data_IF_576553508615
#
_entry.id   IF_576553508615
#
_cell.length_a   1.000
_cell.length_b   1.000
_cell.length_c   1.000
_cell.angle_alpha   90.00
_cell.angle_beta   90.00
_cell.angle_gamma   90.00
#
_symmetry.space_group_name_H-M   'P 1'
#
loop_
_entity.id
_entity.type
_entity.pdbx_description
1 polymer ?
#
# COMPACT_ATOMS: atom_id res chain seq x y z
N UNK A 1 1.80 -22.95 26.10
CA UNK A 1 1.75 -22.23 25.11
C UNK A 1 0.38 -21.52 24.91
N UNK A 2 0.44 -20.19 24.34
CA UNK A 2 -0.51 -19.65 24.58
C UNK A 2 -1.46 -19.71 23.19
N UNK A 3 -2.47 -19.46 23.68
CA UNK A 3 -3.69 -20.33 22.29
C UNK A 3 -3.35 -19.70 21.07
N UNK A 4 -2.94 -20.19 19.59
CA UNK A 4 -3.07 -19.60 18.42
C UNK A 4 -4.11 -18.62 18.20
N UNK A 5 -4.05 -17.55 17.99
CA UNK A 5 -4.98 -16.60 17.56
C UNK A 5 -4.95 -16.26 15.92
N UNK A 6 -5.73 -16.77 15.11
CA UNK A 6 -6.35 -16.34 14.30
C UNK A 6 -6.79 -15.30 13.52
N UNK A 7 -6.11 -14.50 13.04
CA UNK A 7 -6.64 -12.88 12.61
C UNK A 7 -8.10 -12.95 11.39
N UNK A 8 -9.71 -13.04 11.72
CA UNK A 8 -10.22 -13.33 10.96
C UNK A 8 -10.43 -11.99 9.70
N UNK A 9 -9.82 -11.94 8.69
CA UNK A 9 -10.20 -10.63 8.13
C UNK A 9 -11.28 -10.67 6.88
N UNK A 10 -11.85 -11.67 6.96
CA UNK A 10 -13.23 -12.23 6.11
C UNK A 10 -14.78 -11.06 6.48
N UNK A 11 -14.45 -10.55 7.52
CA UNK A 11 -15.39 -9.93 8.17
C UNK A 11 -14.90 -8.13 8.35
N UNK A 12 -13.42 -7.93 7.67
CA UNK A 12 -13.15 -6.62 7.49
C UNK A 12 -13.44 -6.00 6.10
N UNK A 13 -13.62 -4.39 6.35
CA UNK A 13 -13.72 -3.90 5.26
C UNK A 13 -12.29 -3.21 5.05
N UNK A 14 -11.71 -3.86 3.87
CA UNK A 14 -10.37 -3.04 3.90
C UNK A 14 -9.96 -1.49 3.17
N UNK A 15 -8.93 -0.81 3.85
CA UNK A 15 -8.72 0.75 3.56
C UNK A 15 -7.70 0.92 2.86
N UNK A 16 -7.12 2.02 1.81
CA UNK A 16 -5.79 2.14 1.46
C UNK A 16 -5.03 2.05 2.83
N UNK A 17 -3.96 2.04 2.84
CA UNK A 17 -3.09 1.61 3.79
C UNK A 17 -2.16 3.30 3.56
N UNK A 18 -1.40 2.90 2.40
CA UNK A 18 -0.22 3.44 1.33
C UNK A 18 0.02 3.59 0.20
N UNK A 19 0.34 4.31 -0.91
CA UNK A 19 0.96 4.19 -1.80
C UNK A 19 2.15 4.24 -1.80
N UNK A 20 3.11 3.18 -2.47
CA UNK A 20 4.52 3.19 -2.37
C UNK A 20 5.25 3.89 -3.49
N UNK A 21 6.36 4.66 -3.09
CA UNK A 21 7.28 5.40 -3.60
C UNK A 21 8.34 4.43 -4.18
N UNK A 22 7.92 3.47 -4.93
CA UNK A 22 9.54 2.30 -4.81
C UNK A 22 10.02 2.70 -6.48
N UNK A 23 11.75 1.80 -6.04
CA UNK A 23 12.80 2.64 -6.75
C UNK A 23 12.67 2.31 -8.28
N UNK A 24 12.09 1.24 -8.72
CA UNK A 24 12.08 0.40 -9.99
C UNK A 24 10.51 0.86 -10.62
N UNK A 25 10.36 0.65 -11.93
CA UNK A 25 9.28 0.65 -12.82
C UNK A 25 8.28 -0.47 -13.18
N UNK A 26 8.86 -1.34 -12.32
CA UNK A 26 8.01 -2.57 -12.55
C UNK A 26 7.21 -2.80 -11.73
N UNK A 27 6.20 -4.14 -11.58
CA UNK A 27 5.54 -4.83 -10.79
C UNK A 27 6.01 -4.47 -9.35
N UNK A 28 5.31 -4.35 -8.02
CA UNK A 28 5.23 -4.81 -6.86
C UNK A 28 5.95 -6.17 -6.97
N UNK A 29 6.77 -6.90 -5.76
CA UNK A 29 6.87 -8.43 -5.76
C UNK A 29 6.49 -8.84 -4.39
N UNK A 30 7.20 -8.14 -3.19
CA UNK A 30 6.36 -8.51 -2.24
C UNK A 30 6.90 -6.94 -1.45
N UNK A 31 6.49 -6.83 0.22
CA UNK A 31 6.72 -6.29 0.85
C UNK A 31 6.23 -6.94 2.25
N UNK A 32 7.41 -6.45 3.02
CA UNK A 32 7.48 -6.77 4.33
C UNK A 32 7.67 -5.52 5.87
N UNK A 33 6.95 -5.59 6.75
CA UNK A 33 7.67 -4.36 7.63
C UNK A 33 8.65 -4.56 8.57
N UNK A 34 9.67 -3.71 8.92
CA UNK A 34 10.00 -3.42 10.12
C UNK A 34 8.94 -2.76 10.94
N UNK A 35 8.43 -3.08 12.16
CA UNK A 35 7.18 -2.81 12.56
C UNK A 35 7.88 -1.91 13.75
N UNK A 36 8.59 -2.29 14.54
CA UNK A 36 10.04 -1.50 15.10
C UNK A 36 10.41 -0.06 14.88
N UNK A 37 10.77 0.00 13.63
CA UNK A 37 11.18 1.25 13.15
C UNK A 37 10.26 1.96 12.36
N UNK A 38 9.10 1.76 12.26
CA UNK A 38 7.97 1.91 10.64
C UNK A 38 8.29 1.89 9.45
N UNK A 39 9.50 0.85 9.30
CA UNK A 39 9.81 1.20 7.49
C UNK A 39 9.14 -0.20 6.88
N UNK A 40 8.96 0.40 5.65
CA UNK A 40 8.56 -0.84 4.37
C UNK A 40 10.26 -1.18 3.88
N UNK A 41 9.90 -2.77 3.63
CA UNK A 41 10.79 -3.12 2.59
C UNK A 41 10.47 -3.59 1.36
N UNK A 42 10.29 -3.17 0.04
CA UNK A 42 9.86 -4.05 -1.15
C UNK A 42 10.42 -4.46 -1.98
N UNK A 43 10.13 -5.39 -3.01
CA UNK A 43 10.87 -5.81 -4.00
C UNK A 43 10.25 -5.83 -5.28
N UNK A 44 11.14 -5.40 -5.93
CA UNK A 44 10.49 -5.64 -7.56
C UNK A 44 12.03 -5.92 -8.52
N UNK A 45 11.57 -6.64 -9.40
CA UNK A 45 11.93 -7.00 -10.61
C UNK A 45 12.74 -6.11 -10.75
N UNK A 46 14.59 -5.68 -11.17
CA UNK A 46 14.88 -4.60 -11.37
C UNK A 46 15.60 -4.36 -12.90
N UNK A 47 14.85 -3.20 -13.52
CA UNK A 47 14.93 -2.89 -15.02
C UNK A 47 15.95 -2.87 -15.36
N UNK A 48 16.47 -3.05 -16.67
CA UNK A 48 17.47 -2.93 -17.08
C UNK A 48 19.18 -3.56 -17.11
N UNK A 49 18.69 -5.07 -16.60
CA UNK A 49 19.79 -5.89 -15.82
C UNK A 49 19.48 -7.20 -16.22
N UNK A 50 18.95 -7.46 -17.45
CA UNK A 50 18.26 -8.80 -18.33
C UNK A 50 19.27 -8.80 -19.11
N UNK A 51 20.60 -8.43 -19.29
CA UNK A 51 21.22 -9.36 -20.41
C UNK A 51 21.64 -10.56 -20.72
N UNK A 52 21.73 -11.32 -19.21
CA UNK A 52 22.64 -12.39 -18.70
C UNK A 52 21.50 -13.59 -18.51
N UNK A 53 20.43 -13.77 -18.90
CA UNK A 53 19.24 -14.70 -18.70
C UNK A 53 18.58 -14.76 -17.18
N UNK A 54 19.50 -14.56 -16.08
CA UNK A 54 19.28 -14.38 -15.11
C UNK A 54 18.84 -13.34 -14.06
N UNK A 55 17.03 -12.94 -13.56
CA UNK A 55 16.73 -11.85 -13.23
C UNK A 55 17.57 -11.01 -12.32
N UNK A 56 17.65 -9.90 -11.74
CA UNK A 56 17.56 -9.17 -10.36
C UNK A 56 16.80 -8.90 -9.78
N UNK A 57 16.61 -8.70 -8.64
CA UNK A 57 15.49 -7.82 -8.15
C UNK A 57 15.96 -6.56 -6.83
N UNK A 58 15.56 -5.26 -7.29
CA UNK A 58 15.58 -4.55 -6.20
C UNK A 58 14.79 -4.78 -5.18
N UNK A 59 15.74 -4.56 -3.40
CA UNK A 59 15.31 -3.85 -2.79
C UNK A 59 15.18 -2.48 -2.34
N UNK A 60 13.45 -2.03 -2.23
CA UNK A 60 13.09 -0.47 -1.59
C UNK A 60 13.29 -0.41 -0.44
N UNK A 61 13.45 0.35 0.13
CA UNK A 61 13.14 0.90 1.87
C UNK A 61 12.68 2.21 2.08
N UNK A 62 11.46 2.03 2.51
CA UNK A 62 10.52 2.97 2.57
C UNK A 62 9.77 3.54 3.71
N UNK A 63 9.43 4.96 3.86
CA UNK A 63 8.97 5.36 5.37
C UNK A 63 7.70 4.41 5.58
N UNK A 64 6.91 4.46 6.78
CA UNK A 64 5.89 3.97 6.53
C UNK A 64 4.61 4.60 5.97
N UNK A 65 4.84 6.17 5.44
CA UNK A 65 4.14 6.35 3.83
C UNK A 65 3.77 6.50 2.70
N UNK A 66 4.90 5.28 2.85
CA UNK A 66 5.76 4.72 1.28
C UNK A 66 6.17 5.83 0.87
N UNK A 67 6.91 6.45 1.65
CA UNK A 67 8.44 7.28 0.52
C UNK A 67 9.39 7.00 0.32
N UNK A 68 10.20 6.97 -0.62
CA UNK A 68 11.61 6.05 -0.97
C UNK A 68 12.56 6.66 0.15
N UNK A 69 13.18 6.26 0.71
CA UNK A 69 14.24 6.63 1.51
C UNK A 69 15.56 6.14 0.65
N UNK A 70 15.37 4.84 0.31
CA UNK A 70 16.97 4.36 -0.89
C UNK A 70 16.26 2.72 -1.09
N UNK A 71 17.24 1.92 -1.79
CA UNK A 71 17.09 0.79 -1.90
C UNK A 71 18.64 0.44 -2.36
N UNK A 72 18.39 -1.53 -2.29
CA UNK A 72 19.45 -2.27 -2.52
C UNK A 72 19.48 -3.29 -3.70
N UNK A 73 20.85 -3.37 -4.17
CA UNK A 73 20.44 -4.61 -5.46
C UNK A 73 21.02 -5.52 -5.12
N UNK A 74 20.08 -6.58 -5.77
CA UNK A 74 20.22 -8.32 -5.62
C UNK A 74 20.47 -8.68 -6.88
N UNK A 75 22.07 -8.49 -8.14
CA UNK A 75 22.13 -8.92 -9.02
C UNK A 75 22.12 -10.88 -8.94
N UNK A 76 21.16 -10.68 -10.38
CA UNK A 76 21.11 -12.24 -10.22
C UNK A 76 20.56 -13.17 -9.32
N UNK A 77 19.88 -12.45 -8.04
CA UNK A 77 19.17 -13.01 -7.05
C UNK A 77 17.89 -13.52 -7.34
N UNK A 78 17.54 -13.15 -8.48
CA UNK A 78 15.88 -13.72 -9.55
C UNK A 78 14.96 -12.92 -9.21
N UNK A 79 13.72 -13.33 -8.88
CA UNK A 79 12.48 -12.71 -9.28
C UNK A 79 11.94 -11.86 -8.28
N UNK A 80 12.94 -12.02 -6.60
CA UNK A 80 12.34 -11.41 -5.51
C UNK A 80 10.86 -11.38 -5.27
N UNK A 81 10.42 -12.74 -5.54
CA UNK A 81 9.35 -13.40 -4.85
C UNK A 81 8.32 -12.79 -3.63
N UNK A 82 9.29 -12.81 -2.25
CA UNK A 82 9.01 -13.05 -0.97
C UNK A 82 10.31 -12.84 -0.82
N UNK A 83 10.40 -11.76 0.56
CA UNK A 83 11.55 -11.70 1.42
C UNK A 83 10.94 -11.85 2.94
N UNK A 84 11.74 -12.63 3.70
CA UNK A 84 11.61 -11.88 5.32
C UNK A 84 12.70 -11.01 6.14
N UNK A 85 11.64 -10.35 6.77
CA UNK A 85 12.38 -9.59 7.42
C UNK A 85 13.35 -9.45 9.25
N UNK A 86 13.83 -9.41 9.48
CA UNK A 86 14.95 -9.67 10.79
C UNK A 86 15.49 -8.42 11.56
N UNK A 87 14.95 -8.14 12.12
CA UNK A 87 15.50 -7.37 13.08
C UNK A 87 16.48 -7.24 14.06
N UNK A 88 17.70 -7.85 13.93
CA UNK A 88 18.59 -8.06 14.85
C UNK A 88 19.31 -6.48 15.82
N UNK A 89 18.54 -6.26 16.57
CA UNK A 89 18.98 -4.43 17.48
C UNK A 89 19.12 -3.82 16.65
N UNK A 90 18.43 -3.58 15.96
CA UNK A 90 18.14 -2.37 14.72
C UNK A 90 19.05 -3.03 13.20
N UNK A 91 19.84 -3.36 13.74
CA UNK A 91 20.24 -3.96 12.15
C UNK A 91 19.27 -4.92 11.73
N UNK A 92 18.94 -4.53 9.99
CA UNK A 92 18.21 -5.42 9.44
C UNK A 92 18.70 -6.51 8.07
N UNK A 93 17.95 -7.58 9.18
CA UNK A 93 18.53 -8.37 7.76
C UNK A 93 17.87 -9.28 6.80
N UNK A 94 17.70 -9.31 5.90
CA UNK A 94 16.67 -9.68 4.58
C UNK A 94 17.27 -11.44 4.46
N UNK A 95 16.00 -12.20 4.39
CA UNK A 95 15.95 -13.62 4.63
C UNK A 95 15.50 -13.23 2.74
N UNK A 96 15.81 -14.50 1.71
CA UNK A 96 15.37 -14.49 0.21
C UNK A 96 15.80 -15.78 -0.10
N UNK A 97 15.41 -15.76 -1.28
CA UNK A 97 15.74 -16.49 -2.44
C UNK A 97 17.37 -15.97 -3.38
N UNK A 98 17.94 -16.68 -3.23
CA UNK A 98 18.79 -16.50 -4.30
C UNK A 98 19.50 -17.41 -5.46
N UNK A 99 18.92 -17.30 -6.92
CA UNK A 99 18.43 -17.99 -8.19
C UNK A 99 20.45 -17.98 -8.28
N UNK A 100 20.20 -19.87 -8.87
CA UNK A 100 21.51 -20.18 -9.11
C UNK A 100 21.40 -20.65 -10.34
N UNK A 101 22.28 -19.55 -11.43
CA UNK A 101 22.18 -19.11 -12.85
C UNK A 101 22.11 -20.25 -13.63
N UNK A 102 22.55 -21.67 -13.33
CA UNK A 102 23.27 -22.87 -14.07
C UNK A 102 22.47 -24.08 -13.29
N UNK A 103 21.55 -23.66 -12.49
CA UNK A 103 21.09 -24.59 -12.14
C UNK A 103 19.29 -24.53 -12.43
N UNK A 104 18.51 -25.02 -13.23
CA UNK A 104 17.35 -25.00 -13.38
C UNK A 104 16.10 -25.45 -12.18
N UNK A 105 15.97 -24.31 -11.82
CA UNK A 105 14.67 -24.46 -10.32
C UNK A 105 15.55 -24.87 -9.23
N UNK A 106 16.44 -24.42 -9.17
CA UNK A 106 17.36 -24.29 -8.09
C UNK A 106 17.37 -23.06 -7.44
N UNK A 107 17.08 -22.70 -5.98
CA UNK A 107 17.69 -21.10 -5.50
C UNK A 107 18.42 -21.69 -3.70
N UNK A 108 19.50 -20.53 -3.14
CA UNK A 108 19.30 -20.91 -2.44
C UNK A 108 18.94 -20.05 -1.22
N UNK A 109 18.66 -20.78 -0.05
CA UNK A 109 18.62 -19.42 1.24
C UNK A 109 19.55 -18.61 1.40
N UNK A 110 19.51 -17.35 1.34
CA UNK A 110 20.55 -16.39 1.65
C UNK A 110 19.52 -15.64 3.02
N UNK A 111 20.79 -15.15 3.48
CA UNK A 111 20.24 -14.29 4.73
C UNK A 111 21.54 -13.04 4.82
N UNK A 112 21.21 -11.84 4.66
CA UNK A 112 22.27 -10.37 4.44
C UNK A 112 21.60 -9.48 5.32
N UNK A 113 22.99 -8.53 5.45
CA UNK A 113 22.32 -7.07 5.89
C UNK A 113 21.82 -6.24 4.89
N UNK A 114 20.53 -5.41 5.03
CA UNK A 114 20.27 -4.66 4.22
C UNK A 114 21.61 -3.64 4.72
N UNK A 115 21.48 -2.86 3.01
CA UNK A 115 22.75 -1.76 2.92
C UNK A 115 22.23 -0.98 2.12
N UNK A 116 22.07 0.88 2.28
CA UNK A 116 21.95 1.96 1.60
C UNK A 116 22.59 1.92 0.30
N UNK A 117 21.87 1.62 -1.12
CA UNK A 117 22.97 1.87 -2.04
C UNK A 117 23.40 0.67 -2.43
N UNK A 118 23.69 -0.43 -1.32
CA UNK A 118 25.05 -1.42 -2.18
C UNK A 118 23.99 -2.29 -3.12
N UNK A 119 25.39 -3.11 -3.68
CA UNK A 119 24.68 -4.13 -4.62
C UNK A 119 25.45 -5.55 -4.32
N UNK A 120 24.53 -6.30 -4.05
CA UNK A 120 25.01 -7.85 -3.95
C UNK A 120 24.95 -8.93 -5.24
N UNK A 121 26.17 -9.94 -5.30
CA UNK A 121 26.13 -10.87 -6.49
C UNK A 121 26.23 -11.82 -5.38
N UNK A 122 26.41 -12.91 -6.21
CA UNK A 122 27.02 -14.40 -6.12
C UNK A 122 27.90 -14.60 -5.43
N UNK A 123 28.92 -13.60 -5.44
CA UNK A 123 30.53 -13.76 -4.59
C UNK A 123 30.42 -12.72 -3.55
N UNK A 124 29.68 -11.96 -3.80
CA UNK A 124 29.02 -10.69 -2.27
C UNK A 124 29.45 -11.92 -0.67
N UNK A 125 30.98 -11.26 0.11
CA UNK A 125 30.96 -12.11 1.37
C UNK A 125 29.57 -11.87 2.61
N UNK A 126 28.78 -10.59 2.38
CA UNK A 126 28.00 -10.63 3.19
C UNK A 126 26.54 -11.64 3.07
N UNK A 127 26.53 -12.81 2.22
CA UNK A 127 25.33 -13.17 1.55
C UNK A 127 25.98 -14.71 2.51
N UNK A 128 25.08 -15.14 3.73
CA UNK A 128 25.15 -16.20 4.43
C UNK A 128 23.99 -17.35 3.69
N UNK A 129 24.42 -18.51 3.33
CA UNK A 129 23.65 -19.20 3.02
C UNK A 129 23.55 -20.75 4.03
N UNK A 130 22.09 -21.45 3.61
CA UNK A 130 21.95 -22.54 4.55
C UNK A 130 21.84 -24.06 3.89
N UNK A 131 22.54 -24.52 3.37
CA UNK A 131 22.94 -25.26 3.35
C UNK A 131 22.32 -26.97 3.19
N UNK A 132 22.01 -26.80 4.95
CA UNK A 132 21.40 -28.06 5.18
C UNK A 132 19.96 -27.63 5.07
N UNK A 133 19.30 -27.02 4.72
CA UNK A 133 17.88 -26.58 4.49
C UNK A 133 17.73 -27.89 3.63
N UNK A 134 16.27 -28.05 3.04
CA UNK A 134 15.63 -28.43 1.85
C UNK A 134 15.55 -27.26 0.52
N UNK A 135 16.51 -27.52 0.56
CA UNK A 135 16.98 -26.70 -1.22
C UNK A 135 16.83 -27.60 -2.23
N UNK A 136 16.36 -28.33 -2.35
CA UNK A 136 16.36 -29.38 -3.76
C UNK A 136 15.23 -28.54 -4.83
N UNK A 137 14.21 -27.67 -4.39
CA UNK A 137 13.73 -27.18 -5.23
C UNK A 137 13.47 -25.45 -5.25
N UNK A 138 13.30 -25.02 -6.07
CA UNK A 138 13.18 -23.13 -5.83
C UNK A 138 12.09 -23.16 -5.06
N UNK A 139 13.33 -22.14 -3.55
CA UNK A 139 13.05 -22.09 -2.42
C UNK A 139 12.17 -20.26 -2.09
N UNK A 140 11.36 -20.06 -1.53
CA UNK A 140 10.95 -18.64 -1.43
C UNK A 140 10.71 -18.54 0.61
N UNK A 141 11.18 -17.20 1.36
CA UNK A 141 11.38 -17.65 2.58
C UNK A 141 10.14 -16.31 2.83
N UNK A 142 9.22 -16.48 3.93
CA UNK A 142 8.61 -15.62 4.78
C UNK A 142 9.07 -15.77 6.50
N UNK A 143 8.91 -15.12 7.24
CA UNK A 143 9.74 -14.69 8.75
C UNK A 143 8.33 -14.51 9.49
N UNK A 144 7.70 -14.96 10.83
CA UNK A 144 7.00 -14.38 11.73
C UNK A 144 8.06 -14.48 12.49
N UNK A 145 7.95 -12.99 12.79
CA UNK A 145 9.69 -12.58 14.02
C UNK A 145 8.74 -12.89 15.26
N UNK A 146 7.11 -12.49 15.76
CA UNK A 146 7.09 -12.60 17.05
C UNK A 146 7.22 -13.94 17.36
N UNK A 147 6.68 -14.97 16.76
CA UNK A 147 6.65 -16.72 16.83
C UNK A 147 8.32 -17.38 16.54
N UNK A 148 9.12 -16.66 16.16
CA UNK A 148 10.22 -17.10 15.95
C UNK A 148 10.37 -18.29 14.40
N UNK A 149 9.49 -18.13 13.42
CA UNK A 149 9.31 -19.22 12.55
C UNK A 149 9.65 -18.72 11.40
N UNK A 150 9.90 -19.78 10.21
CA UNK A 150 10.91 -19.78 9.60
C UNK A 150 9.25 -20.43 8.09
N UNK A 151 9.02 -19.81 7.43
CA UNK A 151 7.91 -20.38 6.24
C UNK A 151 8.93 -20.38 4.93
N UNK A 152 9.38 -22.05 4.61
CA UNK A 152 10.06 -21.80 3.60
C UNK A 152 9.05 -22.17 2.48
N UNK A 153 8.82 -22.07 1.46
CA UNK A 153 8.02 -22.29 0.38
C UNK A 153 9.18 -23.32 -0.45
N UNK A 154 8.79 -24.40 -0.93
CA UNK A 154 9.29 -25.27 -2.12
C UNK A 154 8.48 -25.60 -3.17
N UNK A 155 9.15 -24.81 -4.34
CA UNK A 155 8.13 -24.77 -5.58
C UNK A 155 9.12 -26.20 -6.79
N UNK A 156 8.55 -27.16 -7.03
CA UNK A 156 8.46 -28.14 -7.76
C UNK A 156 7.79 -27.66 -9.03
N UNK A 157 8.68 -26.91 -10.07
CA UNK A 157 8.42 -26.53 -11.23
C UNK A 157 8.38 -27.73 -12.37
N UNK A 158 8.93 -28.79 -12.31
CA UNK A 158 8.40 -30.21 -13.50
C UNK A 158 7.73 -30.82 -12.94
N UNK A 159 6.29 -30.83 -11.92
CA UNK A 159 5.34 -30.90 -11.55
C UNK A 159 4.50 -30.68 -11.20
N UNK A 160 4.69 -29.20 -10.70
CA UNK A 160 4.18 -27.85 -10.70
C UNK A 160 3.83 -28.22 -9.28
N UNK A 161 4.20 -28.71 -8.25
CA UNK A 161 3.95 -28.79 -7.16
C UNK A 161 4.35 -27.56 -5.98
N UNK A 162 3.76 -27.15 -5.22
CA UNK A 162 4.45 -26.41 -4.11
C UNK A 162 3.51 -27.00 -2.69
N UNK A 163 4.16 -26.49 -1.71
CA UNK A 163 4.09 -26.50 -0.30
C UNK A 163 5.63 -25.80 1.15
N UNK A 164 4.95 -25.52 1.77
CA UNK A 164 5.56 -24.37 2.71
C UNK A 164 6.19 -25.77 4.02
N UNK A 165 7.18 -25.77 4.42
CA UNK A 165 7.44 -26.57 5.32
C UNK A 165 8.27 -24.88 6.41
N UNK A 166 7.95 -25.49 7.69
CA UNK A 166 7.71 -24.31 8.85
C UNK A 166 8.62 -24.79 9.66
N UNK A 167 9.78 -23.94 9.87
CA UNK A 167 11.17 -24.13 11.04
C UNK A 167 11.08 -23.30 12.17
N UNK A 168 11.77 -24.18 12.96
CA UNK A 168 12.14 -22.65 14.02
C UNK A 168 13.01 -22.08 13.69
N UNK A 169 13.42 -20.76 13.92
CA UNK A 169 13.83 -20.06 12.95
C UNK A 169 15.60 -19.64 13.54
N UNK A 170 15.86 -20.04 14.72
CA UNK A 170 17.26 -20.30 15.65
C UNK A 170 17.75 -21.64 15.47
N UNK A 171 16.87 -22.79 14.79
CA UNK A 171 17.49 -23.74 14.49
C UNK A 171 17.61 -23.71 12.77
N UNK A 172 17.29 -22.75 12.32
CA UNK A 172 17.35 -22.79 10.76
C UNK A 172 18.65 -21.60 10.40
N UNK A 173 18.64 -20.54 11.70
CA UNK A 173 19.53 -20.14 12.04
C UNK A 173 21.21 -20.60 11.92
N UNK A 174 20.89 -21.79 12.59
CA UNK A 174 21.96 -22.69 13.35
C UNK A 174 22.44 -23.33 12.36
N UNK A 175 21.53 -24.09 10.84
CA UNK A 175 21.72 -24.54 9.45
C UNK A 175 21.27 -25.57 9.95
N UNK A 176 20.41 -26.15 10.47
CA UNK A 176 19.58 -27.36 11.12
C UNK A 176 18.36 -27.92 10.65
N UNK A 177 18.36 -28.93 10.15
CA UNK A 177 16.79 -29.31 9.28
C UNK A 177 15.91 -29.96 10.42
N UNK A 178 15.18 -29.23 11.60
CA UNK A 178 14.37 -29.67 12.18
C UNK A 178 12.93 -29.03 11.66
N UNK A 179 12.11 -29.69 10.69
CA UNK A 179 11.02 -28.88 10.28
C UNK A 179 9.59 -29.54 11.63
N UNK A 180 9.14 -28.11 11.63
CA UNK A 180 7.88 -28.43 12.74
C UNK A 180 6.64 -29.08 11.87
N UNK A 181 6.35 -28.60 11.36
CA UNK A 181 5.46 -29.20 10.08
C UNK A 181 5.70 -28.50 8.61
N UNK A 182 5.15 -28.78 7.68
CA UNK A 182 4.74 -29.12 6.24
C UNK A 182 2.72 -28.67 5.50
N UNK A 183 2.77 -27.31 5.35
CA UNK A 183 1.61 -27.17 4.22
C UNK A 183 1.38 -27.57 2.77
N UNK A 184 0.97 -28.54 2.00
CA UNK A 184 1.06 -28.73 1.30
C UNK A 184 -0.20 -28.03 0.21
N UNK A 185 0.46 -26.99 -0.63
CA UNK A 185 -0.66 -26.36 -1.42
C UNK A 185 -1.59 -27.39 -2.59
N UNK A 186 -3.09 -27.00 -2.82
CA UNK A 186 -3.77 -27.04 -3.31
C UNK A 186 -3.16 -26.89 -4.76
N UNK A 187 -2.99 -27.57 -5.85
CA UNK A 187 -3.08 -26.93 -7.72
C UNK A 187 -3.41 -26.14 -7.99
N UNK A 188 -4.95 -25.91 -8.02
CA UNK A 188 -5.87 -24.84 -7.73
C UNK A 188 -5.33 -23.28 -7.38
N UNK A 189 -4.25 -23.77 -6.46
CA UNK A 189 -3.86 -22.39 -5.79
C UNK A 189 -2.58 -22.06 -6.42
N UNK A 190 -1.70 -22.25 -7.11
CA UNK A 190 -0.79 -22.29 -7.81
C UNK A 190 -0.15 -21.28 -8.04
N UNK A 191 -0.94 -20.24 -8.51
CA UNK A 191 -0.98 -18.72 -9.14
C UNK A 191 -0.74 -17.72 -7.77
N UNK A 192 1.24 -18.37 -7.14
CA UNK A 192 1.15 -17.32 -6.29
C UNK A 192 1.54 -15.73 -6.40
N UNK A 193 1.22 -14.84 -5.53
CA UNK A 193 1.32 -13.73 -5.41
C UNK A 193 2.01 -13.17 -3.74
N UNK A 194 1.88 -13.92 -3.11
CA UNK A 194 2.53 -13.79 -2.21
C UNK A 194 2.01 -14.61 -0.51
N UNK A 195 2.71 -14.60 0.56
CA UNK A 195 2.21 -15.75 1.40
C UNK A 195 3.04 -15.30 2.82
N UNK A 196 2.42 -15.08 4.21
CA UNK A 196 2.88 -14.79 5.62
C UNK A 196 2.68 -16.02 6.74
N UNK A 197 3.41 -16.29 7.23
CA UNK A 197 2.95 -17.17 8.15
C UNK A 197 2.53 -16.01 9.97
N UNK A 198 1.56 -15.96 10.04
CA UNK A 198 0.95 -15.70 11.93
C UNK A 198 0.54 -16.25 12.53
N UNK A 199 1.30 -16.65 13.73
CA UNK A 199 0.93 -17.40 14.68
C UNK A 199 0.23 -19.18 14.53
N UNK A 200 1.02 -19.32 13.64
CA UNK A 200 0.74 -20.73 12.62
C UNK A 200 0.01 -20.99 11.66
N UNK A 201 -0.33 -19.70 11.58
CA UNK A 201 -1.21 -19.82 10.53
C UNK A 201 -0.74 -19.12 9.32
N UNK A 202 -0.75 -20.02 7.98
CA UNK A 202 -0.01 -19.93 6.75
C UNK A 202 -1.64 -18.96 5.70
N UNK A 203 -0.93 -17.66 5.48
CA UNK A 203 -1.86 -17.04 4.78
C UNK A 203 -1.37 -17.08 3.18
N UNK A 204 -2.06 -17.58 2.08
CA UNK A 204 -1.77 -17.64 0.73
C UNK A 204 -2.44 -16.85 -0.06
N UNK A 205 -1.98 -15.64 -0.51
CA UNK A 205 -2.86 -15.07 -1.97
C UNK A 205 -2.01 -15.12 -3.20
N UNK A 206 -3.20 -15.62 -3.98
CA UNK A 206 -3.11 -15.83 -4.92
C UNK A 206 -3.68 -14.72 -6.15
N UNK A 207 -3.52 -14.71 -7.42
CA UNK A 207 -4.54 -14.15 -8.44
C UNK A 207 -4.04 -13.91 -10.12
N UNK A 208 -4.38 -13.77 -10.86
CA UNK A 208 -3.46 -13.29 -12.06
C UNK A 208 -4.16 -11.63 -12.46
N UNK A 209 -3.44 -11.03 -13.49
CA UNK A 209 -3.53 -9.69 -13.35
C UNK A 209 -5.27 -9.48 -13.87
N UNK A 210 -5.95 -8.89 -13.15
CA UNK A 210 -7.28 -7.95 -13.42
C UNK A 210 -7.96 -9.59 -12.94
N UNK A 211 -7.65 -10.53 -12.47
CA UNK A 211 -8.34 -12.00 -11.96
C UNK A 211 -8.63 -12.44 -13.34
N UNK A 212 -8.19 -12.32 -14.37
CA UNK A 212 -8.92 -12.93 -15.71
C UNK A 212 -8.81 -14.86 -15.69
N UNK A 213 -7.93 -14.97 -15.20
CA UNK A 213 -8.49 -16.60 -15.20
C UNK A 213 -7.92 -17.18 -13.83
N UNK A 214 -7.44 -16.35 -12.70
CA UNK A 214 -7.45 -17.21 -11.49
C UNK A 214 -7.91 -15.89 -10.45
N UNK A 215 -8.85 -15.82 -9.40
CA UNK A 215 -8.89 -15.19 -8.56
C UNK A 215 -8.10 -14.21 -7.60
N UNK A 216 -7.98 -13.09 -7.40
CA UNK A 216 -7.16 -12.52 -6.30
C UNK A 216 -7.73 -12.89 -5.13
N UNK A 217 -7.36 -14.20 -4.84
CA UNK A 217 -8.24 -14.42 -3.32
C UNK A 217 -6.76 -15.02 -2.01
N UNK A 218 -7.35 -14.69 -1.14
CA UNK A 218 -6.73 -15.63 0.30
C UNK A 218 -7.20 -16.47 0.86
N UNK A 219 -6.16 -17.56 0.92
CA UNK A 219 -6.48 -18.83 1.73
C UNK A 219 -5.98 -19.11 2.74
N UNK A 220 -6.14 -19.15 3.69
CA UNK A 220 -5.40 -19.23 5.18
C UNK A 220 -5.74 -20.83 5.68
N UNK A 221 -4.14 -21.63 6.13
CA UNK A 221 -4.16 -22.77 6.29
C UNK A 221 -3.62 -22.93 7.62
N UNK A 222 -4.05 -23.48 8.45
CA UNK A 222 -3.94 -24.15 10.14
C UNK A 222 -2.53 -24.97 10.03
N UNK A 223 -1.86 -25.04 11.06
CA UNK A 223 -0.86 -26.55 11.10
C UNK A 223 -0.92 -27.65 11.29
N UNK A 224 -2.29 -27.99 10.79
CA UNK A 224 -2.88 -29.29 10.37
C UNK A 224 -3.40 -29.44 8.95
N UNK A 225 -2.77 -28.75 8.08
CA UNK A 225 -3.03 -28.65 6.77
C UNK A 225 -4.69 -28.50 6.45
N UNK A 226 -5.35 -27.45 7.35
CA UNK A 226 -6.61 -27.35 7.39
C UNK A 226 -6.82 -25.97 5.90
N UNK A 227 -7.50 -26.13 5.53
CA UNK A 227 -8.44 -24.49 5.06
C UNK A 227 -9.56 -24.12 6.46
N UNK A 228 -8.82 -23.22 6.86
CA UNK A 228 -9.81 -21.83 8.20
C UNK A 228 -10.14 -20.93 7.59
N UNK A 229 -9.76 -20.03 6.73
CA UNK A 229 -10.39 -19.00 6.15
C UNK A 229 -10.44 -18.79 4.31
N UNK A 230 -11.55 -18.15 3.62
CA UNK A 230 -10.88 -17.85 2.37
C UNK A 230 -11.54 -16.64 2.38
N UNK A 231 -11.14 -15.40 1.16
CA UNK A 231 -12.00 -14.83 1.04
C UNK A 231 -11.61 -13.82 -0.62
N UNK A 232 -12.01 -13.47 -1.04
CA UNK A 232 -12.00 -12.77 -2.36
C UNK A 232 -11.24 -11.39 -2.36
N UNK A 233 -10.50 -11.08 -3.09
CA UNK A 233 -9.72 -9.50 -2.48
C UNK A 233 -10.04 -8.86 -3.39
N UNK A 234 -11.48 -7.49 -3.64
CA UNK A 234 -11.66 -7.02 -4.12
C UNK A 234 -11.22 -5.50 -4.30
N UNK A 235 -10.43 -4.80 -3.54
CA UNK A 235 -9.89 -4.13 -3.24
C UNK A 235 -9.02 -3.60 -4.68
N UNK A 236 -8.91 -2.14 -4.98
CA UNK A 236 -8.36 -1.62 -6.63
C UNK A 236 -9.15 -1.61 -7.86
N UNK A 237 -10.25 -2.88 -7.18
CA UNK A 237 -11.35 -2.34 -8.52
C UNK A 237 -11.64 -1.07 -8.18
N UNK A 238 -11.66 -0.34 -9.00
CA UNK A 238 -12.55 1.19 -8.47
C UNK A 238 -13.93 1.42 -9.32
N UNK A 239 -15.13 1.67 -8.85
CA UNK A 239 -16.65 1.53 -9.69
C UNK A 239 -16.73 1.85 -10.88
N UNK A 240 -16.22 2.98 -11.11
CA UNK A 240 -16.04 4.30 -12.06
C UNK A 240 -15.53 3.49 -13.65
N UNK A 241 -14.10 3.37 -13.53
CA UNK A 241 -13.99 2.75 -15.24
C UNK A 241 -12.91 1.62 -14.40
N UNK A 242 -13.40 0.58 -13.70
CA UNK A 242 -12.49 -0.64 -13.53
C UNK A 242 -11.19 -1.07 -12.68
N UNK A 243 -9.97 -0.01 -14.15
CA UNK A 243 -8.33 -0.45 -13.33
C UNK A 243 -8.33 0.87 -13.99
N UNK A 244 -7.25 1.51 -12.80
CA UNK A 244 -5.98 2.06 -13.73
C UNK A 244 -5.36 2.04 -14.97
N UNK A 245 -5.70 2.36 -16.14
CA UNK A 245 -4.90 1.66 -17.58
C UNK A 245 -5.63 0.30 -17.39
N UNK A 246 -6.57 -0.22 -16.86
CA UNK A 246 -7.03 -1.40 -17.17
C UNK A 246 -6.35 -2.27 -16.78
N UNK A 247 -5.43 -2.04 -15.68
CA UNK A 247 -4.65 -3.51 -15.22
C UNK A 247 -4.52 -3.22 -13.47
N UNK A 248 -4.37 -3.99 -12.58
CA UNK A 248 -4.75 -4.29 -11.55
C UNK A 248 -4.06 -5.81 -11.29
N UNK A 249 -3.01 -6.31 -10.56
CA UNK A 249 -2.11 -7.46 -10.17
C UNK A 249 -2.25 -7.41 -8.72
N UNK A 250 -2.64 -8.46 -7.88
CA UNK A 250 -1.99 -8.60 -6.59
C UNK A 250 -0.41 -9.05 -6.31
N UNK A 251 -0.12 -7.74 -5.38
CA UNK A 251 1.33 -8.33 -5.19
C UNK A 251 2.25 -7.87 -3.86
N UNK A 252 1.73 -9.44 -3.24
CA UNK A 252 2.45 -9.24 -1.69
C UNK A 252 1.52 -9.51 -0.73
N UNK A 253 1.52 -9.82 0.51
CA UNK A 253 1.02 -10.20 1.52
C UNK A 253 1.48 -10.12 2.90
N UNK A 254 1.48 -9.23 4.23
CA UNK A 254 1.78 -9.33 5.00
C UNK A 254 0.94 -9.22 6.36
N UNK A 255 1.25 -9.85 7.94
CA UNK A 255 0.59 -9.30 8.92
C UNK A 255 1.62 -8.28 9.45
N UNK A 256 1.11 -7.01 9.51
CA UNK A 256 1.49 -6.10 10.66
C UNK A 256 0.83 -6.52 12.02
N UNK A 257 2.16 -6.42 12.84
CA UNK A 257 1.55 -6.39 14.12
C UNK A 257 1.93 -4.89 15.16
N UNK A 258 0.79 -4.68 16.04
CA UNK A 258 1.77 -3.00 16.11
C UNK A 258 2.33 -3.25 17.39
N UNK A 259 4.16 -2.92 17.40
CA UNK A 259 4.70 -3.09 18.26
C UNK A 259 4.41 -2.75 19.75
N UNK A 260 3.74 -2.32 19.45
CA UNK A 260 3.24 -1.63 21.43
C UNK A 260 1.79 -2.14 21.97
N UNK A 261 0.95 -2.74 21.08
CA UNK A 261 -0.49 -3.45 21.88
C UNK A 261 -0.79 -4.71 21.42
N UNK A 262 0.14 -5.52 20.08
CA UNK A 262 -0.03 -6.52 19.31
C UNK A 262 -1.36 -6.66 18.48
N UNK A 263 -2.15 -5.52 17.92
CA UNK A 263 -2.75 -5.24 17.37
C UNK A 263 -2.72 -5.92 15.99
N UNK A 264 -3.73 -6.13 14.90
CA UNK A 264 -3.05 -6.83 14.07
C UNK A 264 -3.67 -6.18 12.74
N UNK A 265 -3.53 -5.89 11.76
CA UNK A 265 -3.66 -5.99 10.18
C UNK A 265 -3.08 -6.56 9.56
N UNK A 266 -4.11 -7.51 8.18
CA UNK A 266 -3.93 -7.89 7.37
C UNK A 266 -3.55 -7.12 6.08
N UNK A 267 -2.36 -7.13 5.47
CA UNK A 267 -1.73 -6.34 4.62
C UNK A 267 -1.72 -6.64 3.43
N UNK A 268 -2.55 -6.08 2.66
CA UNK A 268 -2.74 -6.51 1.05
C UNK A 268 -1.80 -6.09 -0.09
N UNK A 269 -0.91 -5.81 -1.33
CA UNK A 269 -0.63 -5.44 -1.84
C UNK A 269 -1.52 -5.41 -3.57
N UNK A 270 -1.70 -4.10 -4.03
CA UNK A 270 -1.90 -4.52 -5.33
C UNK A 270 -1.23 -3.35 -6.62
N UNK A 271 -0.53 -3.70 -7.49
CA UNK A 271 -0.38 -2.70 -8.41
C UNK A 271 -1.25 -2.26 -9.21
N UNK A 272 -1.22 -1.46 -9.87
CA UNK A 272 -2.22 -0.71 -11.09
C UNK A 272 -1.40 0.18 -12.36
N UNK A 273 -1.90 0.56 -12.60
CA UNK A 273 -1.55 1.79 -14.10
C UNK A 273 -0.66 0.96 -14.68
N UNK A 274 -0.50 2.26 -15.89
CA UNK A 274 0.65 1.62 -17.24
C UNK A 274 1.83 1.08 -17.09
N UNK A 275 2.16 -0.19 -17.92
CA UNK A 275 3.84 -0.67 -18.15
C UNK A 275 4.62 0.58 -17.74
N UNK A 276 6.03 0.68 -17.38
CA UNK A 276 7.08 1.61 -16.61
C UNK A 276 6.45 2.83 -16.28
N UNK A 277 4.78 3.00 -15.65
CA UNK A 277 4.03 3.74 -15.15
C UNK A 277 3.81 3.00 -13.59
N UNK A 278 4.12 2.12 -13.12
CA UNK A 278 2.82 1.34 -12.74
C UNK A 278 3.34 2.09 -11.07
N UNK A 279 2.12 2.06 -10.27
CA UNK A 279 1.94 2.26 -8.71
C UNK A 279 1.16 1.59 -8.16
N UNK A 280 2.06 1.35 -7.45
CA UNK A 280 1.90 0.10 -5.56
C UNK A 280 1.32 0.78 -4.44
N UNK A 281 0.35 -0.16 -4.42
CA UNK A 281 -0.45 0.52 -3.32
C UNK A 281 -0.86 -0.96 -2.14
N UNK A 282 -0.56 -0.43 -0.92
CA UNK A 282 -1.10 -1.58 -0.10
C UNK A 282 -2.32 -1.19 0.64
N UNK A 283 -3.19 -2.08 1.33
CA UNK A 283 -4.60 -2.34 1.53
C UNK A 283 -4.32 -3.16 2.37
N UNK A 284 -5.53 -2.57 3.90
CA UNK A 284 -5.20 -2.96 4.83
C UNK A 284 -6.69 -3.68 5.06
N UNK A 285 -6.77 -4.78 5.89
CA UNK A 285 -7.73 -5.19 7.03
C UNK A 285 -7.70 -4.93 8.18
N UNK A 286 -7.90 -3.85 8.67
CA UNK A 286 -7.25 -3.61 10.36
C UNK A 286 -8.35 -4.14 11.11
N UNK A 287 -7.77 -4.83 12.64
CA UNK A 287 -8.31 -5.17 13.58
C UNK A 287 -9.01 -3.53 14.49
N UNK A 288 -10.13 -3.73 14.87
CA UNK A 288 -10.26 -2.01 15.57
C UNK A 288 -9.38 -1.39 16.06
N UNK A 289 -8.43 -1.74 17.01
CA UNK A 289 -7.22 -0.78 17.84
C UNK A 289 -6.49 -0.48 15.97
N UNK A 290 -5.94 -1.37 15.67
CA UNK A 290 -5.00 -0.84 14.44
C UNK A 290 -5.63 0.06 13.13
N UNK A 291 -7.18 -0.02 13.17
CA UNK A 291 -7.83 0.78 12.76
C UNK A 291 -7.64 2.46 13.04
N UNK A 292 -7.81 2.70 14.89
CA UNK A 292 -8.09 3.86 15.51
C UNK A 292 -6.55 4.09 15.12
N UNK A 293 -5.71 3.11 15.09
CA UNK A 293 -4.24 3.82 14.82
C UNK A 293 -3.53 4.39 13.73
N UNK A 294 -4.12 3.72 12.39
CA UNK A 294 -3.15 3.81 11.08
C UNK A 294 -4.49 4.83 10.30
N UNK A 295 -5.60 4.83 10.64
CA UNK A 295 -6.47 5.02 9.70
C UNK A 295 -6.78 6.84 10.51
N UNK A 296 -6.41 8.09 10.12
CA UNK A 296 -6.46 9.24 10.70
C UNK A 296 -7.71 9.38 10.98
N UNK A 297 -8.15 9.37 12.48
CA UNK A 297 -9.77 9.44 12.96
C UNK A 297 -9.90 10.83 13.46
N UNK A 298 -11.11 11.26 13.06
CA UNK A 298 -11.98 11.85 13.93
C UNK A 298 -13.06 10.03 14.92
N UNK A 299 -12.86 10.51 15.97
CA UNK A 299 -12.89 9.28 17.21
C UNK A 299 -14.54 8.63 17.18
N UNK A 300 -15.52 8.95 16.22
CA UNK A 300 -16.92 8.84 15.75
C UNK A 300 -17.27 8.93 14.40
N UNK A 301 -17.54 7.22 13.62
CA UNK A 301 -18.16 7.64 12.94
C UNK A 301 -19.39 8.22 12.52
N UNK A 302 -19.81 8.99 11.49
CA UNK A 302 -20.50 9.75 11.39
C UNK A 302 -22.06 9.29 10.67
N UNK A 303 -23.19 9.41 11.35
CA UNK A 303 -24.28 8.59 11.06
C UNK A 303 -24.85 9.66 10.28
N UNK A 304 -25.34 8.97 8.90
CA UNK A 304 -26.33 10.10 8.28
C UNK A 304 -27.78 10.14 9.03
N UNK A 305 -27.83 10.90 9.65
CA UNK A 305 -29.27 10.92 10.20
C UNK A 305 -30.38 11.66 8.76
N UNK A 306 -30.94 10.84 8.26
CA UNK A 306 -32.03 11.26 7.67
C UNK A 306 -33.52 10.79 7.95
N UNK A 307 -33.93 11.75 9.11
CA UNK A 307 -35.09 11.35 10.05
C UNK A 307 -34.47 10.09 10.30
N UNK A 308 -36.59 9.73 11.25
CA UNK A 308 -36.45 8.70 11.68
C UNK A 308 -36.60 7.46 10.78
N UNK A 309 -35.89 6.42 10.57
CA UNK A 309 -35.96 5.61 9.77
C UNK A 309 -35.20 4.12 9.72
N UNK A 310 -36.55 2.84 10.07
CA UNK A 310 -36.65 1.97 10.10
C UNK A 310 -34.87 0.64 10.00
N UNK A 311 -34.53 1.67 9.18
CA UNK A 311 -33.29 0.98 8.61
C UNK A 311 -31.58 1.57 9.62
N UNK A 312 -30.39 1.13 9.64
CA UNK A 312 -29.66 1.51 10.23
C UNK A 312 -28.93 2.53 9.49
N UNK A 313 -28.28 3.32 10.34
CA UNK A 313 -28.10 4.81 9.71
C UNK A 313 -26.68 4.56 8.72
N UNK A 314 -26.76 4.95 7.41
CA UNK A 314 -25.42 5.24 7.16
C UNK A 314 -24.23 5.63 8.03
N UNK A 315 -23.14 4.80 7.82
CA UNK A 315 -22.12 5.54 8.34
C UNK A 315 -21.18 5.79 7.23
N UNK A 316 -20.72 7.22 7.77
CA UNK A 316 -19.44 7.89 7.01
C UNK A 316 -18.14 7.82 7.81
N UNK A 317 -16.78 7.46 7.30
CA UNK A 317 -15.63 7.78 7.91
C UNK A 317 -14.95 8.70 7.86
N UNK A 318 -14.41 10.00 8.40
CA UNK A 318 -14.44 10.95 8.49
C UNK A 318 -12.40 10.88 8.14
N UNK A 319 -11.68 12.10 7.00
CA UNK A 319 -10.38 11.78 6.94
C UNK A 319 -10.34 13.51 6.89
N UNK A 320 -8.66 13.78 6.68
CA UNK A 320 -8.51 14.87 6.66
C UNK A 320 -7.95 14.82 5.02
N UNK A 321 -8.51 15.78 4.39
CA UNK A 321 -7.67 16.04 2.75
C UNK A 321 -7.18 17.23 2.73
N UNK A 322 -6.03 17.89 2.12
CA UNK A 322 -5.73 18.85 1.60
C UNK A 322 -4.86 19.26 0.07
N UNK A 323 -5.13 20.18 -0.26
CA UNK A 323 -4.91 20.45 -1.97
C UNK A 323 -4.41 21.96 -2.31
N UNK A 324 -3.62 22.17 -3.26
CA UNK A 324 -3.20 23.36 -3.62
C UNK A 324 -3.75 24.24 -4.62
N UNK A 325 -4.63 25.03 -4.64
CA UNK A 325 -4.54 25.95 -6.10
C UNK A 325 -4.08 27.26 -6.29
N UNK A 326 -3.54 27.01 -7.62
CA UNK A 326 -2.97 27.72 -8.21
C UNK A 326 -3.08 29.22 -9.13
N UNK A 327 -3.38 30.16 -8.97
CA UNK A 327 -3.83 31.08 -9.98
C UNK A 327 -2.96 31.52 -11.70
N UNK A 328 -3.61 30.95 -12.53
CA UNK A 328 -2.59 31.65 -13.64
C UNK A 328 -3.64 32.65 -14.57
N UNK A 329 -2.53 33.59 -14.70
CA UNK A 329 -3.14 35.17 -14.79
C UNK A 329 -3.34 35.48 -16.72
N UNK A 330 -2.88 34.43 -17.49
CA UNK A 330 -2.11 34.37 -18.60
C UNK A 330 -3.90 33.91 -18.95
N UNK A 331 -4.12 33.07 -18.59
CA UNK A 331 -5.98 32.10 -18.55
C UNK A 331 -6.51 32.94 -18.13
N UNK A 332 -6.31 33.71 -16.82
CA UNK A 332 -7.04 33.98 -15.95
C UNK A 332 -8.29 32.93 -15.18
N UNK A 333 -7.26 31.50 -14.79
CA UNK A 333 -7.88 30.69 -14.28
C UNK A 333 -7.67 30.39 -12.84
N UNK A 334 -7.86 29.49 -11.84
CA UNK A 334 -7.47 28.73 -10.86
C UNK A 334 -7.41 27.64 -11.21
N UNK A 335 -6.38 26.67 -10.96
CA UNK A 335 -5.75 25.30 -11.09
C UNK A 335 -5.23 24.30 -10.52
N UNK A 336 -5.06 23.09 -10.47
CA UNK A 336 -3.81 22.17 -9.21
C UNK A 336 -3.20 21.92 -9.96
N UNK A 337 -1.81 22.73 -9.17
CA UNK A 337 -0.50 22.81 -9.82
C UNK A 337 0.01 21.19 -10.70
N UNK A 338 0.89 21.53 -11.78
CA UNK A 338 1.12 20.45 -12.21
C UNK A 338 2.50 19.60 -12.31
N UNK A 339 3.51 20.67 -10.92
CA UNK A 339 4.71 20.23 -10.62
C UNK A 339 5.09 20.56 -9.36
N UNK A 340 5.88 19.54 -8.58
CA UNK A 340 6.77 20.13 -7.54
C UNK A 340 6.39 19.71 -6.47
N UNK A 341 5.05 20.02 -6.61
CA UNK A 341 4.04 19.64 -4.85
C UNK A 341 2.94 18.60 -4.82
N UNK A 342 3.27 16.99 -4.54
CA UNK A 342 1.84 16.26 -4.44
C UNK A 342 1.01 16.27 -5.24
N UNK A 343 1.39 15.81 -6.58
CA UNK A 343 0.62 15.84 -7.81
C UNK A 343 -0.78 14.77 -8.44
N UNK A 344 -0.37 13.55 -7.79
CA UNK A 344 -1.15 12.18 -8.46
C UNK A 344 -2.82 12.33 -7.68
N UNK A 345 -2.58 12.79 -6.29
CA UNK A 345 -3.81 12.75 -5.27
C UNK A 345 -4.83 13.91 -6.00
N UNK A 346 -4.07 15.14 -6.08
CA UNK A 346 -4.63 16.17 -5.86
C UNK A 346 -5.34 16.50 -7.74
N UNK A 347 -5.25 16.09 -8.64
CA UNK A 347 -5.61 16.25 -9.67
C UNK A 347 -6.71 15.48 -9.94
N UNK A 348 -6.62 14.10 -9.35
CA UNK A 348 -7.82 13.68 -9.44
C UNK A 348 -9.43 13.69 -8.17
N UNK A 349 -8.66 14.84 -7.19
CA UNK A 349 -10.09 15.36 -5.73
C UNK A 349 -10.63 16.16 -6.97
N UNK A 350 -9.89 17.31 -7.82
CA UNK A 350 -10.32 18.11 -8.23
C UNK A 350 -11.31 17.96 -9.49
N UNK A 351 -12.35 17.79 -9.60
CA UNK A 351 -13.78 17.29 -10.77
C UNK A 351 -13.60 18.50 -11.88
N UNK A 352 -13.78 19.87 -11.43
CA UNK A 352 -13.96 20.70 -12.19
C UNK A 352 -13.72 22.22 -11.10
N UNK A 353 -13.12 23.72 -11.70
CA UNK A 353 -13.03 24.55 -11.32
C UNK A 353 -13.76 25.65 -12.36
N UNK A 354 -14.64 26.08 -11.50
CA UNK A 354 -15.59 27.30 -12.54
C UNK A 354 -15.49 28.67 -12.10
N UNK A 355 -16.01 29.70 -12.32
CA UNK A 355 -16.98 31.22 -11.68
C UNK A 355 -18.11 30.69 -11.93
N UNK A 356 -18.90 30.66 -10.46
CA UNK A 356 -20.74 30.68 -10.69
C UNK A 356 -20.97 31.88 -11.28
N UNK A 357 -22.00 32.28 -11.15
CA UNK A 357 -23.26 33.32 -11.45
C UNK A 357 -23.21 34.80 -10.51
N UNK A 358 -22.66 34.09 -9.61
CA UNK A 358 -22.69 35.23 -8.26
C UNK A 358 -20.72 35.90 -8.26
N UNK A 359 -19.97 35.66 -9.10
CA UNK A 359 -19.14 35.98 -9.49
C UNK A 359 -17.81 35.03 -8.35
N UNK A 360 -18.53 34.00 -7.67
CA UNK A 360 -17.41 32.75 -6.70
C UNK A 360 -16.67 31.81 -7.58
N UNK A 361 -15.71 31.75 -6.85
CA UNK A 361 -14.99 30.36 -7.46
C UNK A 361 -15.54 29.34 -6.55
N UNK A 362 -15.76 27.99 -7.64
CA UNK A 362 -16.30 26.93 -7.69
C UNK A 362 -15.71 26.09 -7.85
N UNK A 363 -15.06 25.08 -6.55
CA UNK A 363 -14.35 24.21 -6.85
C UNK A 363 -15.49 22.59 -6.90
N UNK A 364 -15.80 22.10 -7.47
CA UNK A 364 -16.36 20.68 -7.93
C UNK A 364 -15.81 19.68 -7.41
N UNK A 365 -15.39 18.99 -6.42
CA UNK A 365 -14.65 17.78 -5.84
C UNK A 365 -15.60 16.55 -6.75
N UNK A 366 -14.70 15.51 -6.80
CA UNK A 366 -15.32 14.37 -7.12
C UNK A 366 -16.04 13.40 -6.10
N UNK A 367 -16.94 12.60 -6.75
CA UNK A 367 -18.23 12.33 -5.95
C UNK A 367 -17.74 10.88 -4.93
N UNK A 368 -16.45 10.68 -4.68
CA UNK A 368 -15.33 10.03 -3.84
C UNK A 368 -15.50 10.67 -2.46
N UNK A 369 -15.60 11.93 -1.86
CA UNK A 369 -15.76 12.46 -0.90
C UNK A 369 -17.41 12.47 -0.68
N UNK A 370 -17.85 11.83 -0.40
CA UNK A 370 -19.23 12.60 0.63
C UNK A 370 -19.66 12.42 1.93
N UNK A 371 -19.53 13.37 2.07
CA UNK A 371 -20.14 14.49 3.07
C UNK A 371 -18.49 15.38 3.32
N UNK A 372 -18.52 16.70 2.81
CA UNK A 372 -17.55 17.59 3.62
C UNK A 372 -17.91 17.74 4.89
N UNK A 373 -17.14 18.02 5.98
CA UNK A 373 -17.87 18.64 6.91
C UNK A 373 -17.08 19.76 7.51
N UNK A 374 -15.66 19.99 7.32
CA UNK A 374 -14.95 21.41 7.69
C UNK A 374 -14.23 21.59 6.14
N UNK A 375 -14.45 23.08 6.29
CA UNK A 375 -12.95 23.48 5.72
C UNK A 375 -12.53 24.78 5.60
N UNK A 376 -11.03 25.20 5.44
CA UNK A 376 -10.55 26.25 6.05
C UNK A 376 -9.59 26.52 4.44
N UNK A 377 -9.67 27.64 4.20
CA UNK A 377 -9.14 28.10 2.91
C UNK A 377 -8.08 29.27 3.32
N UNK A 378 -6.64 29.35 3.26
CA UNK A 378 -5.81 29.96 2.92
C UNK A 378 -5.06 30.51 2.52
N UNK A 379 -4.60 32.28 1.74
CA UNK A 379 -4.01 32.14 0.66
C UNK A 379 -2.66 32.26 0.95
N UNK A 380 -1.68 32.56 0.07
CA UNK A 380 -0.08 33.07 0.24
C UNK A 380 0.13 34.06 0.67
N UNK A 381 1.38 34.41 0.29
CA UNK A 381 1.85 35.74 1.04
C UNK A 381 1.50 36.80 -0.16
N UNK A 382 1.46 36.36 -1.51
CA UNK A 382 1.03 37.42 -2.42
C UNK A 382 -0.13 38.06 -2.84
N UNK A 383 -0.97 36.82 -2.16
CA UNK A 383 -2.87 37.20 -1.56
C UNK A 383 -2.57 38.56 -0.85
N UNK A 384 -2.53 38.04 0.44
CA UNK A 384 -2.08 38.64 1.40
C UNK A 384 -1.71 40.08 1.58
N UNK A 385 0.09 40.37 0.91
CA UNK A 385 0.42 41.62 0.48
C UNK A 385 -0.26 42.65 -0.44
N UNK A 386 -1.90 41.95 -0.93
CA UNK A 386 -2.55 43.03 -1.83
C UNK A 386 -4.01 43.06 -0.84
N UNK A 387 -3.93 42.67 0.58
CA UNK A 387 -4.99 42.74 1.35
C UNK A 387 -5.86 41.82 0.06
N UNK A 388 -5.53 40.67 0.00
CA UNK A 388 -6.57 39.46 -0.54
C UNK A 388 -6.77 38.82 0.08
N UNK A 389 -8.58 38.65 0.58
CA UNK A 389 -8.83 37.33 1.40
C UNK A 389 -9.80 36.84 1.14
N UNK A 390 -10.12 35.13 1.18
CA UNK A 390 -10.75 34.35 1.23
C UNK A 390 -12.30 34.15 2.23
N UNK A 391 -13.26 33.88 1.91
CA UNK A 391 -14.22 33.45 2.34
C UNK A 391 -14.91 32.33 1.62
N UNK A 392 -15.08 31.41 2.20
CA UNK A 392 -15.87 30.07 1.43
C UNK A 392 -17.37 29.95 1.97
N UNK A 393 -18.47 28.97 1.15
CA UNK A 393 -19.40 28.22 1.67
C UNK A 393 -19.85 27.42 0.77
N UNK A 394 -20.07 26.47 2.22
CA UNK A 394 -19.64 24.76 1.86
C UNK A 394 -21.43 24.93 2.57
N UNK A 395 -21.75 23.37 2.19
CA UNK A 395 -22.97 22.40 2.57
C UNK A 395 -21.91 21.42 3.18
N UNK A 396 -21.78 21.51 4.75
CA UNK A 396 -21.45 20.32 5.48
C UNK A 396 -22.54 18.84 5.51
N UNK A 397 -22.04 18.06 5.36
CA UNK A 397 -23.28 16.57 5.65
C UNK A 397 -24.70 16.47 4.65
N UNK A 398 -24.65 17.68 3.52
CA UNK A 398 -25.91 17.41 2.97
C UNK A 398 -25.27 17.26 1.39
N UNK A 399 -26.80 17.57 0.43
CA UNK A 399 -26.78 17.39 -0.70
C UNK A 399 -25.65 18.70 -1.34
N UNK A 400 -24.89 18.31 -2.54
CA UNK A 400 -24.11 19.09 -2.75
C UNK A 400 -22.45 19.50 -2.08
N UNK A 401 -22.48 19.23 -0.68
CA UNK A 401 -21.59 19.00 0.20
C UNK A 401 -19.74 18.38 -0.81
N UNK A 402 -19.72 18.07 -1.86
CA UNK A 402 -18.52 18.05 -3.08
C UNK A 402 -18.38 19.11 -3.72
N UNK A 403 -19.54 20.66 -3.43
CA UNK A 403 -18.64 22.05 -4.15
C UNK A 403 -17.89 22.89 -2.96
N UNK A 404 -17.16 23.17 -3.51
CA UNK A 404 -16.59 24.58 -2.41
C UNK A 404 -16.93 25.72 -3.21
N UNK A 405 -17.75 26.53 -2.57
CA UNK A 405 -17.72 28.15 -2.93
C UNK A 405 -17.11 28.89 -2.17
N UNK A 406 -15.61 29.77 -3.02
CA UNK A 406 -14.64 30.60 -2.89
C UNK A 406 -14.99 32.09 -2.96
N UNK A 407 -15.38 32.75 -2.43
CA UNK A 407 -15.37 34.52 -2.49
C UNK A 407 -14.43 35.35 -2.30
N UNK A 408 -13.69 36.26 -2.70
CA UNK A 408 -12.35 37.03 -2.76
C UNK A 408 -13.15 38.13 -2.08
N UNK A 409 -12.58 39.22 -1.22
CA UNK A 409 -12.10 40.23 -0.72
C UNK A 409 -10.88 40.43 -0.77
N UNK A 410 -10.69 42.33 -1.49
CA UNK A 410 -10.18 42.92 -1.43
C UNK A 410 -10.14 44.05 -0.38
N UNK A 411 -9.55 44.23 0.91
CA UNK A 411 -10.36 45.36 1.97
C UNK A 411 -11.24 45.13 1.89
N UNK A 412 -12.43 45.39 1.55
CA UNK A 412 -13.72 45.75 2.09
C UNK A 412 -14.33 45.48 1.26
N UNK A 413 -13.97 45.32 -0.31
CA UNK A 413 -14.97 45.07 -1.63
C UNK A 413 -14.92 43.64 -1.92
N UNK A 414 -15.46 43.23 -2.43
CA UNK A 414 -15.54 41.08 -3.03
C UNK A 414 -15.17 42.14 -4.69
N UNK A 415 -14.17 41.09 -4.85
CA UNK A 415 -13.41 40.84 -5.93
C UNK A 415 -14.03 39.32 -6.87
N UNK A 416 -13.43 39.50 -7.71
CA UNK A 416 -13.66 38.25 -9.14
C UNK A 416 -12.67 37.67 -8.57
N UNK A 417 -12.79 35.92 -8.85
CA UNK A 417 -11.83 35.10 -8.47
C UNK A 417 -10.54 35.20 -9.90
N UNK A 418 -11.05 36.02 -11.13
CA UNK A 418 -10.57 36.27 -12.12
C UNK A 418 -9.83 38.08 -11.97
N UNK A 419 -10.15 38.83 -11.00
CA UNK A 419 -9.66 40.43 -11.04
C UNK A 419 -7.74 40.22 -11.27
N UNK A 420 -7.89 41.47 -11.99
CA UNK A 420 -6.40 41.66 -12.26
C UNK A 420 -5.65 42.00 -10.76
N UNK A 421 -6.07 42.40 -9.97
CA UNK A 421 -5.52 42.31 -8.62
C UNK A 421 -4.39 40.94 -8.24
N UNK A 422 -4.96 39.98 -8.48
CA UNK A 422 -4.49 38.49 -7.89
C UNK A 422 -3.37 38.47 -8.89
N UNK A 423 -2.11 38.38 -8.42
CA UNK A 423 -0.85 38.21 -9.04
C UNK A 423 -1.06 36.81 -9.48
N UNK A 424 0.09 36.88 -10.72
CA UNK A 424 0.17 35.31 -11.42
C UNK A 424 0.90 34.08 -10.24
N UNK A 425 0.47 33.24 -10.07
CA UNK A 425 1.11 32.14 -9.47
C UNK A 425 0.83 33.25 -8.02
N UNK A 426 -0.10 33.34 -7.82
CA UNK A 426 -1.00 33.34 -6.70
C UNK A 426 -1.57 31.84 -5.92
N UNK A 427 -1.39 31.70 -5.04
CA UNK A 427 -2.00 30.02 -3.80
C UNK A 427 -2.71 30.27 -3.06
N UNK A 428 -3.82 29.31 -3.14
CA UNK A 428 -4.55 29.33 -1.90
C UNK A 428 -4.15 27.39 -1.31
N UNK A 429 -4.24 26.91 -0.06
CA UNK A 429 -4.26 26.04 0.74
C UNK A 429 -6.05 25.59 0.88
N UNK A 430 -5.98 24.61 0.63
CA UNK A 430 -7.46 24.28 1.04
C UNK A 430 -7.29 22.91 2.19
N UNK A 431 -7.88 22.75 3.18
CA UNK A 431 -8.09 22.18 4.25
C UNK A 431 -9.33 21.74 4.17
N UNK A 432 -9.55 20.70 4.50
CA UNK A 432 -11.08 19.97 4.68
C UNK A 432 -11.11 18.20 5.53
N UNK A 433 -11.87 18.60 6.32
CA UNK A 433 -12.48 17.28 7.20
C UNK A 433 -13.61 16.93 6.17
N UNK A 434 -13.31 15.60 5.16
CA UNK A 434 -14.06 15.07 4.62
C UNK A 434 -14.68 13.73 5.06
N UNK A 435 -15.71 13.25 4.44
CA UNK A 435 -16.23 11.51 5.02
C UNK A 435 -16.50 10.83 3.66
N UNK A 436 -16.17 9.16 3.74
CA UNK A 436 -16.42 8.14 3.12
C UNK A 436 -17.28 7.44 3.07
N UNK A 437 -18.30 7.19 2.95
CA UNK A 437 -19.41 5.89 3.36
C UNK A 437 -18.59 4.43 3.93
N UNK A 438 -19.02 3.85 4.75
CA UNK A 438 -18.59 2.99 5.42
C UNK A 438 -19.63 1.48 4.94
N UNK A 439 -19.00 0.83 3.46
CA UNK A 439 -19.95 -0.16 3.31
C UNK A 439 -20.14 -0.71 4.37
N UNK A 440 -21.51 -1.61 4.74
CA UNK A 440 -21.92 -2.39 5.46
C UNK A 440 -22.56 -3.61 4.88
#
# INVERSE_FOLDING_TARGET
MSKQELFDFTHITPKLFTELRVADKTVLQSFNFDEKNHQIYTTQVATGMGKDNTQSYRITRLSFEGLQLDSMLLKHGGHGTNIGIENRNGTIYIWSLYDRPNDTDKSDLVCFPYKAGATLNENSKELQRFSNLPLNHRVTPALDMKNRQLALRQYDTDNNKQWVTIFDLDDAIANKNNPLYTINIPDELHYLQGFFLDDGYLYWYTGDTNSKSYPNLITVFDSANKIVLQKEITVGKDLSTRYENNFREPEGICMYTNPETGAKSLMVGITSGKEGNRISRIYAYHSYENFMNHVPMLRSPLLKTVGHQDTPPERFQPFIQTFILEYNAQNKKWMVPTSGYLPSYTSNLVRNITINADGNLQVTLNERYISLLHQSIEGDFRLKQKDIRMGSWYFAGGEKSNVLEIGFIKGSTKIRPDDVAISNASRMSIFMIVADKIEV
#
